data_IF_905171366368
#
_entry.id   IF_905171366368
#
_cell.length_a   1.000
_cell.length_b   1.000
_cell.length_c   1.000
_cell.angle_alpha   90.00
_cell.angle_beta   90.00
_cell.angle_gamma   90.00
#
_symmetry.space_group_name_H-M   'P 1'
#
loop_
_entity.id
_entity.type
_entity.pdbx_description
1 polymer ?
#
# COMPACT_ATOMS: atom_id res chain seq x y z
N UNK A 1 -15.36 14.12 27.08
CA UNK A 1 -15.83 13.01 26.09
C UNK A 1 -14.92 11.37 27.10
N UNK A 2 -15.82 10.79 26.67
CA UNK A 2 -15.68 8.94 27.63
C UNK A 2 -15.36 8.52 26.32
N UNK A 3 -14.05 7.92 26.51
CA UNK A 3 -13.23 7.03 25.47
C UNK A 3 -14.00 5.64 25.45
N UNK A 4 -14.07 5.53 24.42
CA UNK A 4 -14.77 3.78 24.32
C UNK A 4 -14.21 2.78 23.20
N UNK A 5 -13.52 1.64 23.61
CA UNK A 5 -12.94 0.92 22.74
C UNK A 5 -13.65 0.18 21.47
N UNK A 6 -13.61 -0.35 20.80
CA UNK A 6 -13.62 -0.64 19.16
C UNK A 6 -14.51 -1.87 19.70
N UNK A 7 -15.28 -2.43 19.09
CA UNK A 7 -16.56 -3.63 19.45
C UNK A 7 -15.55 -4.46 18.07
N UNK A 8 -15.18 -4.23 17.25
CA UNK A 8 -14.17 -5.15 16.39
C UNK A 8 -13.41 -6.27 16.82
N UNK A 9 -13.20 -5.84 18.26
CA UNK A 9 -12.02 -6.34 19.01
C UNK A 9 -12.26 -7.84 19.11
N UNK A 10 -11.55 -9.15 19.00
CA UNK A 10 -11.44 -10.37 19.40
C UNK A 10 -10.47 -10.87 19.98
N UNK A 11 -9.48 -10.12 20.41
CA UNK A 11 -8.57 -10.44 20.98
C UNK A 11 -7.77 -9.62 22.27
N UNK A 12 -7.57 -9.64 23.51
CA UNK A 12 -7.26 -8.46 24.50
C UNK A 12 -5.93 -8.88 25.04
N UNK A 13 -4.79 -8.03 24.82
CA UNK A 13 -3.66 -8.58 25.64
C UNK A 13 -3.24 -7.03 25.99
N UNK A 14 -3.50 -6.90 27.02
CA UNK A 14 -2.91 -5.25 27.85
C UNK A 14 -1.29 -5.10 27.83
N UNK A 15 -0.86 -4.15 26.69
CA UNK A 15 0.95 -4.04 27.41
C UNK A 15 1.18 -3.12 28.59
N UNK A 16 1.75 -3.23 29.22
CA UNK A 16 2.26 -1.92 30.32
C UNK A 16 3.13 -0.88 29.77
N UNK A 17 3.27 -0.99 28.36
CA UNK A 17 4.06 -0.03 27.44
C UNK A 17 3.20 1.11 27.44
N UNK A 18 2.48 2.06 27.48
CA UNK A 18 1.77 3.29 27.99
C UNK A 18 2.23 4.26 29.00
N UNK A 19 0.97 5.23 28.21
CA UNK A 19 2.00 6.86 29.30
C UNK A 19 0.37 7.00 30.07
N UNK A 20 -0.25 6.28 30.59
CA UNK A 20 -1.41 6.19 31.04
C UNK A 20 -2.51 7.08 30.37
N UNK A 21 -3.78 7.68 30.97
CA UNK A 21 -4.48 8.97 30.21
C UNK A 21 -3.86 9.36 29.00
N UNK A 22 -4.29 9.82 28.04
CA UNK A 22 -4.48 11.16 27.26
C UNK A 22 -4.80 12.45 27.63
N UNK A 23 -4.08 13.46 27.10
CA UNK A 23 -4.11 14.41 27.29
C UNK A 23 -4.62 15.19 26.43
N UNK A 24 -4.66 14.59 25.18
CA UNK A 24 -5.72 15.43 24.34
C UNK A 24 -6.98 14.29 23.78
N UNK A 25 -8.20 14.71 22.96
CA UNK A 25 -8.88 14.66 21.87
C UNK A 25 -8.19 13.57 21.03
N UNK A 26 -8.62 12.38 20.62
CA UNK A 26 -8.22 11.35 19.65
C UNK A 26 -8.59 12.28 18.42
N UNK A 27 -7.75 12.94 17.51
CA UNK A 27 -8.48 13.60 16.00
C UNK A 27 -7.37 13.24 15.12
N UNK A 28 -6.35 12.29 15.05
CA UNK A 28 -5.52 11.58 14.56
C UNK A 28 -5.41 10.09 14.37
N UNK A 29 -5.09 9.07 13.00
CA UNK A 29 -5.42 7.47 13.36
C UNK A 29 -3.80 7.49 12.36
N UNK A 30 -3.18 6.49 13.02
CA UNK A 30 -1.48 6.20 12.42
C UNK A 30 -1.45 4.97 12.19
N UNK A 31 -1.80 4.12 11.02
CA UNK A 31 -1.27 2.71 10.33
C UNK A 31 -0.16 3.23 10.39
N UNK A 32 0.09 1.54 11.10
CA UNK A 32 1.57 0.97 10.82
C UNK A 32 2.08 -0.70 9.72
N UNK A 33 3.32 -0.88 9.70
CA UNK A 33 3.35 -2.15 9.37
C UNK A 33 4.63 -2.99 10.24
N UNK A 34 3.53 -4.09 10.76
CA UNK A 34 4.43 -4.64 11.72
C UNK A 34 6.25 -5.56 11.32
N UNK A 35 5.88 -5.46 10.02
CA UNK A 35 6.68 -5.74 9.04
C UNK A 35 7.36 -7.81 9.51
N UNK A 36 6.00 -8.43 9.66
CA UNK A 36 5.69 -9.88 9.29
C UNK A 36 3.73 -10.15 9.16
N UNK A 37 4.05 -11.54 8.85
CA UNK A 37 2.65 -12.08 8.80
C UNK A 37 2.54 -12.54 10.05
N UNK A 38 2.16 -11.72 11.04
CA UNK A 38 1.54 -11.79 12.74
C UNK A 38 0.39 -12.22 12.94
N UNK A 39 0.10 -12.76 13.99
CA UNK A 39 -1.47 -12.98 14.38
C UNK A 39 -1.47 -12.11 15.24
N UNK A 40 -2.73 -12.00 15.74
CA UNK A 40 -3.26 -10.96 17.22
C UNK A 40 -2.50 -11.31 18.26
N UNK A 41 -2.51 -12.50 18.50
CA UNK A 41 -1.61 -12.94 19.81
C UNK A 41 0.07 -13.32 19.94
N UNK A 42 0.70 -12.76 18.76
CA UNK A 42 1.75 -12.57 18.13
C UNK A 42 2.57 -10.70 18.30
N UNK A 43 1.56 -9.93 18.08
CA UNK A 43 1.83 -9.09 18.23
C UNK A 43 1.32 -8.50 20.08
N UNK A 44 0.53 -9.14 20.49
CA UNK A 44 0.15 -9.05 22.20
C UNK A 44 1.41 -9.24 22.72
N UNK A 45 2.10 -10.54 22.39
CA UNK A 45 3.33 -11.09 22.96
C UNK A 45 4.38 -9.96 22.84
N UNK A 46 4.64 -9.54 21.39
CA UNK A 46 5.56 -8.43 21.25
C UNK A 46 5.88 -7.03 22.26
N UNK A 47 4.63 -6.61 22.68
CA UNK A 47 4.07 -5.59 23.56
C UNK A 47 4.20 -5.57 25.10
N UNK A 48 4.10 -6.86 25.01
CA UNK A 48 3.82 -7.19 26.45
C UNK A 48 5.03 -7.00 27.34
N UNK A 49 6.70 -7.27 27.46
CA UNK A 49 7.69 -7.04 27.65
C UNK A 49 7.91 -5.79 27.96
N UNK A 50 7.85 -4.90 29.32
CA UNK A 50 8.58 -3.86 29.83
C UNK A 50 9.70 -3.22 28.82
N UNK A 51 10.93 -4.31 28.83
CA UNK A 51 11.61 -3.82 27.99
C UNK A 51 11.33 -3.22 26.64
N UNK A 52 10.09 -3.93 25.83
CA UNK A 52 10.05 -3.25 24.51
C UNK A 52 9.90 -1.72 24.25
N UNK A 53 9.49 -1.36 24.99
CA UNK A 53 9.12 0.12 25.26
C UNK A 53 8.80 0.52 23.99
N UNK A 54 7.60 -0.34 23.54
CA UNK A 54 6.75 0.07 22.39
C UNK A 54 5.49 -0.68 22.47
N UNK A 55 4.64 0.08 22.07
CA UNK A 55 3.03 -0.93 22.13
C UNK A 55 2.02 0.07 20.90
N UNK A 56 1.21 -0.83 21.07
CA UNK A 56 -0.32 0.40 19.42
C UNK A 56 -1.28 0.04 21.00
N UNK A 57 -2.50 0.62 20.34
CA UNK A 57 -3.56 0.98 20.83
C UNK A 57 -4.69 -0.35 19.78
N UNK A 58 -4.40 -0.75 19.23
CA UNK A 58 -4.70 -1.64 17.91
C UNK A 58 -3.88 -2.55 17.41
N UNK A 59 -4.04 -3.90 16.64
CA UNK A 59 -3.02 -4.44 15.71
C UNK A 59 -4.24 -5.27 15.01
N UNK A 60 -3.76 -5.25 13.66
CA UNK A 60 -4.46 -6.30 12.84
C UNK A 60 -3.90 -7.49 12.21
N UNK A 61 -4.20 -8.80 12.96
CA UNK A 61 -3.70 -10.11 12.26
C UNK A 61 -3.90 -10.52 11.03
N UNK A 62 -2.86 -11.62 10.61
CA UNK A 62 -2.66 -11.81 9.06
C UNK A 62 -4.31 -12.19 8.54
N UNK A 63 -4.99 -13.01 9.63
CA UNK A 63 -6.64 -13.59 9.46
C UNK A 63 -7.21 -12.18 9.40
N UNK A 64 -7.27 -11.15 9.39
CA UNK A 64 -8.34 -9.54 10.10
C UNK A 64 -8.85 -9.51 11.03
N UNK A 65 -8.30 -10.37 11.97
CA UNK A 65 -8.73 -10.22 13.45
C UNK A 65 -8.36 -8.71 14.35
N UNK A 66 -8.85 -8.43 14.91
CA UNK A 66 -8.41 -7.07 15.55
C UNK A 66 -8.03 -7.35 17.40
N UNK A 67 -6.97 -7.34 17.02
CA UNK A 67 -5.99 -6.72 18.90
C UNK A 67 -6.35 -5.84 19.63
N UNK A 68 -6.37 -5.61 20.71
CA UNK A 68 -6.25 -4.60 21.62
C UNK A 68 -5.31 -4.55 22.48
N UNK A 69 -4.05 -3.72 22.60
CA UNK A 69 -3.44 -4.13 23.45
C UNK A 69 -2.83 -2.79 24.34
N UNK A 70 -3.46 -1.93 23.99
CA UNK A 70 -3.68 -0.22 24.81
C UNK A 70 -4.94 0.07 24.38
N UNK A 71 -5.49 0.55 25.58
CA UNK A 71 -7.32 1.16 25.30
C UNK A 71 -6.56 2.32 25.02
N UNK A 72 -8.20 2.90 24.13
CA UNK A 72 -8.15 4.04 23.46
C UNK A 72 -7.98 5.06 24.39
N UNK A 73 -8.01 5.31 25.82
CA UNK A 73 -8.21 6.38 26.86
C UNK A 73 -6.79 6.66 27.30
N UNK A 74 -5.53 5.51 26.80
CA UNK A 74 -4.20 5.82 27.51
C UNK A 74 -3.65 5.93 25.87
N UNK A 75 -2.27 6.70 25.80
CA UNK A 75 -1.62 6.85 24.77
C UNK A 75 -0.76 6.03 24.63
N UNK A 76 -0.60 5.45 23.89
CA UNK A 76 0.01 4.27 23.10
C UNK A 76 1.82 4.58 23.16
N UNK A 77 2.55 3.81 22.65
CA UNK A 77 4.07 4.55 22.34
C UNK A 77 4.64 3.96 21.31
N UNK A 78 3.89 4.35 19.81
CA UNK A 78 3.98 3.51 18.77
C UNK A 78 4.64 4.55 17.63
N UNK A 79 4.50 5.61 17.51
CA UNK A 79 4.80 6.36 16.37
C UNK A 79 6.31 7.37 16.60
N UNK A 80 6.73 6.96 17.79
CA UNK A 80 8.20 8.14 18.00
C UNK A 80 7.85 9.05 18.20
N UNK A 81 6.56 9.88 18.11
CA UNK A 81 6.08 10.88 19.03
C UNK A 81 5.22 10.94 20.54
N UNK A 82 5.81 11.68 21.08
CA UNK A 82 4.84 11.85 22.10
C UNK A 82 3.15 12.76 21.79
N UNK A 83 3.42 13.74 20.67
CA UNK A 83 3.18 15.00 20.40
C UNK A 83 1.66 14.00 19.75
N UNK A 84 2.17 13.47 18.99
CA UNK A 84 1.26 12.34 17.97
C UNK A 84 -0.04 11.28 18.51
N UNK A 85 1.19 10.38 19.35
CA UNK A 85 1.01 9.39 20.40
C UNK A 85 -0.38 10.05 21.10
N UNK A 86 -0.76 11.07 21.63
CA UNK A 86 -1.31 11.57 22.63
C UNK A 86 -2.48 12.01 21.75
N UNK A 87 -2.54 11.94 20.31
CA UNK A 87 -3.49 12.41 19.54
C UNK A 87 -4.01 11.22 18.58
N UNK A 88 -3.17 10.87 18.27
CA UNK A 88 -3.46 9.28 17.52
C UNK A 88 -4.20 7.82 18.23
N UNK A 89 -5.18 7.13 17.65
CA UNK A 89 -4.82 5.96 17.74
C UNK A 89 -3.88 5.52 16.64
N UNK A 90 -3.41 4.35 17.51
CA UNK A 90 -2.40 3.76 16.86
C UNK A 90 -2.48 2.37 16.39
N UNK A 91 -2.43 1.55 14.76
CA UNK A 91 -2.45 0.43 14.77
C UNK A 91 -1.46 0.00 13.75
N UNK A 92 -1.23 -1.42 14.39
CA UNK A 92 -0.06 -2.37 13.66
C UNK A 92 -1.06 -2.95 12.82
N UNK A 93 -0.35 -3.59 11.87
CA UNK A 93 -1.42 -4.01 10.53
C UNK A 93 -0.29 -5.41 9.88
N UNK A 94 -0.68 -6.54 10.26
CA UNK A 94 0.15 -7.53 9.58
C UNK A 94 1.01 -7.39 7.71
N UNK A 95 1.81 -7.25 7.33
CA UNK A 95 2.50 -7.20 6.47
C UNK A 95 3.66 -8.08 5.51
N UNK A 96 3.74 -8.43 4.98
CA UNK A 96 4.98 -8.66 3.90
C UNK A 96 6.43 -8.65 5.04
N UNK A 97 7.49 -9.03 4.66
CA UNK A 97 8.80 -8.76 5.62
C UNK A 97 9.82 -8.13 5.11
N UNK A 98 9.41 -7.57 3.84
CA UNK A 98 10.35 -7.09 2.74
C UNK A 98 9.79 -5.60 2.11
N UNK A 99 10.21 -4.92 1.56
CA UNK A 99 10.14 -3.62 0.72
C UNK A 99 9.00 -3.88 0.08
N UNK A 100 7.53 -4.04 -0.44
CA UNK A 100 7.05 -2.53 0.08
C UNK A 100 6.45 -2.56 1.61
N UNK A 101 6.29 -3.63 1.75
CA UNK A 101 5.85 -4.02 3.14
C UNK A 101 4.28 -4.40 3.00
N UNK A 102 3.51 -5.26 2.15
CA UNK A 102 2.14 -4.95 1.37
C UNK A 102 1.18 -5.74 2.93
N UNK A 103 0.32 -5.41 2.51
CA UNK A 103 -0.54 -6.15 3.64
C UNK A 103 -1.74 -7.06 2.04
N UNK A 104 -2.13 -8.58 3.14
CA UNK A 104 -3.13 -8.59 2.34
C UNK A 104 -4.42 -7.66 2.72
N UNK A 105 -5.04 -7.83 1.66
CA UNK A 105 -6.38 -7.87 1.36
C UNK A 105 -7.46 -8.08 2.52
N UNK A 106 -7.77 -9.05 3.13
CA UNK A 106 -8.58 -9.19 4.72
C UNK A 106 -7.31 -8.24 5.43
N UNK A 107 -6.32 -7.80 5.63
CA UNK A 107 -6.01 -6.66 6.83
C UNK A 107 -6.24 -5.46 6.53
N UNK A 108 -6.06 -4.74 4.96
CA UNK A 108 -6.83 -3.65 4.56
C UNK A 108 -7.85 -3.52 5.05
N UNK A 109 -8.74 -4.08 4.41
CA UNK A 109 -10.40 -4.04 4.39
C UNK A 109 -10.54 -3.67 6.12
N UNK A 110 -10.20 -4.66 6.87
CA UNK A 110 -10.74 -4.36 8.21
C UNK A 110 -9.65 -3.19 8.75
N UNK A 111 -8.50 -2.94 8.20
CA UNK A 111 -8.38 -1.57 8.52
C UNK A 111 -9.08 -0.67 8.26
N UNK A 112 -9.99 -0.56 6.69
CA UNK A 112 -11.16 0.33 6.52
C UNK A 112 -11.89 0.56 7.53
N UNK A 113 -12.98 -0.59 7.77
CA UNK A 113 -13.63 -0.83 8.83
C UNK A 113 -13.09 -0.13 10.41
N UNK A 114 -12.10 -0.80 10.78
CA UNK A 114 -11.33 -0.36 12.10
C UNK A 114 -11.13 1.63 12.02
N UNK A 115 -10.63 2.06 11.18
CA UNK A 115 -10.85 2.90 11.29
C UNK A 115 -12.24 4.02 10.73
N UNK A 116 -13.44 3.11 10.48
CA UNK A 116 -14.77 3.34 10.31
C UNK A 116 -15.16 3.60 12.12
N UNK A 117 -14.63 2.61 12.75
CA UNK A 117 -15.57 2.36 13.56
C UNK A 117 -14.77 3.67 14.56
N UNK A 118 -13.92 3.69 14.62
CA UNK A 118 -13.15 4.92 15.49
C UNK A 118 -13.12 6.35 15.41
N UNK A 119 -13.58 6.57 13.65
CA UNK A 119 -14.33 7.81 13.48
C UNK A 119 -15.38 8.28 14.04
N UNK A 120 -16.68 6.82 13.42
CA UNK A 120 -17.95 7.40 14.15
C UNK A 120 -17.68 7.55 15.67
N UNK A 121 -17.51 6.21 16.47
CA UNK A 121 -16.95 6.42 18.33
C UNK A 121 -16.43 8.11 18.47
N UNK A 122 -15.45 9.13 17.56
CA UNK A 122 -14.92 10.10 18.07
C UNK A 122 -15.91 11.33 17.17
N UNK A 123 -17.14 10.73 16.80
CA UNK A 123 -17.90 12.08 16.08
C UNK A 123 -17.63 12.00 14.96
N UNK A 124 -16.18 11.76 14.10
CA UNK A 124 -16.00 11.97 12.98
C UNK A 124 -16.72 11.95 11.62
N UNK A 125 -16.96 12.55 10.44
CA UNK A 125 -17.45 12.18 9.64
C UNK A 125 -16.57 12.15 8.25
N UNK A 126 -15.38 12.53 8.54
CA UNK A 126 -14.43 12.94 7.57
C UNK A 126 -12.97 12.08 8.10
N UNK A 127 -12.18 11.52 7.44
CA UNK A 127 -11.09 10.80 7.04
C UNK A 127 -10.00 11.58 6.31
N UNK A 128 -8.94 12.19 6.91
CA UNK A 128 -7.91 13.03 5.64
C UNK A 128 -6.71 12.95 5.65
N UNK A 129 -6.59 12.70 4.74
CA UNK A 129 -4.91 12.13 4.15
C UNK A 129 -4.23 13.72 3.30
N UNK A 130 -3.34 14.12 4.01
CA UNK A 130 -2.75 15.81 3.51
C UNK A 130 -1.68 15.12 2.61
N UNK A 131 -0.98 14.38 2.80
CA UNK A 131 -0.36 13.80 1.87
C UNK A 131 1.36 14.69 2.07
N UNK A 132 1.41 15.54 3.24
CA UNK A 132 2.72 15.87 3.39
C UNK A 132 2.57 16.27 4.94
N UNK A 133 4.02 16.02 5.11
CA UNK A 133 4.37 16.04 6.94
C UNK A 133 3.69 17.49 7.09
N UNK A 134 4.41 18.74 6.83
CA UNK A 134 4.61 19.57 6.99
C UNK A 134 3.18 20.26 7.47
N UNK A 135 2.55 20.20 6.03
CA UNK A 135 1.23 20.20 6.02
C UNK A 135 0.21 19.37 7.29
N UNK A 136 0.44 18.32 7.49
CA UNK A 136 -0.44 17.96 8.20
C UNK A 136 -0.15 17.90 9.75
N UNK A 137 0.93 18.33 9.97
CA UNK A 137 1.23 18.49 11.60
C UNK A 137 0.79 20.30 12.07
N UNK A 138 0.70 20.98 11.30
CA UNK A 138 0.43 22.49 11.39
C UNK A 138 -1.23 22.45 10.94
N UNK A 139 -2.12 20.97 10.57
CA UNK A 139 -3.16 21.61 10.30
C UNK A 139 -3.78 21.04 11.28
N UNK A 140 -4.93 22.03 11.79
CA UNK A 140 -5.80 21.88 12.76
C UNK A 140 -6.95 21.08 12.82
N UNK A 141 -7.72 20.05 13.33
CA UNK A 141 -8.71 19.37 12.28
C UNK A 141 -9.94 20.25 12.52
N UNK A 142 -11.10 20.39 11.81
CA UNK A 142 -11.98 20.64 12.32
C UNK A 142 -12.89 19.34 13.12
N UNK A 143 -13.97 19.25 14.04
CA UNK A 143 -14.22 19.14 14.90
C UNK A 143 -15.18 17.64 14.46
N UNK A 144 -15.60 17.56 13.34
CA UNK A 144 -15.93 16.11 12.61
C UNK A 144 -14.84 15.46 11.20
N UNK A 145 -13.45 16.55 11.68
CA UNK A 145 -12.51 15.39 11.07
C UNK A 145 -11.53 14.45 11.62
N UNK A 146 -10.93 13.89 11.06
CA UNK A 146 -9.83 12.76 11.53
C UNK A 146 -8.68 12.49 10.77
N UNK A 147 -7.74 13.03 11.44
CA UNK A 147 -6.19 13.01 10.02
C UNK A 147 -5.42 11.82 9.90
N UNK A 148 -5.02 11.39 9.10
CA UNK A 148 -4.04 10.44 9.08
C UNK A 148 -2.77 10.83 9.29
N UNK A 149 -1.60 10.52 9.67
CA UNK A 149 -0.66 10.14 9.84
C UNK A 149 0.54 8.96 10.15
N UNK A 150 1.80 9.23 9.89
CA UNK A 150 2.56 7.77 9.63
C UNK A 150 4.09 7.99 10.26
N UNK A 151 4.33 7.03 10.93
CA UNK A 151 5.76 6.62 11.84
C UNK A 151 6.61 7.48 11.33
N UNK A 152 7.23 7.59 9.64
CA UNK A 152 8.12 7.59 8.76
C UNK A 152 8.16 9.38 8.97
N UNK A 153 7.44 9.84 9.53
CA UNK A 153 7.62 11.06 9.72
C UNK A 153 8.31 12.02 11.02
N UNK A 154 8.38 11.11 11.96
CA UNK A 154 8.78 10.85 13.23
C UNK A 154 9.93 10.76 13.67
N UNK A 155 10.25 9.81 12.56
CA UNK A 155 11.93 8.82 13.06
C UNK A 155 11.84 8.31 12.00
N UNK A 156 13.52 8.15 11.88
CA UNK A 156 13.52 7.24 10.33
C UNK A 156 13.40 6.01 10.22
N UNK A 157 12.64 5.73 10.41
CA UNK A 157 11.62 4.49 9.70
C UNK A 157 10.78 4.05 7.89
N UNK A 158 11.13 3.31 7.43
CA UNK A 158 10.34 2.48 6.32
C UNK A 158 8.90 3.00 6.97
N UNK A 159 7.94 2.69 7.79
CA UNK A 159 6.50 2.32 8.11
C UNK A 159 5.71 3.63 7.73
N UNK A 160 4.63 3.04 7.23
CA UNK A 160 4.40 1.97 7.31
C UNK A 160 4.50 0.99 5.49
N UNK A 161 5.26 1.71 5.23
CA UNK A 161 6.09 0.46 4.27
C UNK A 161 5.31 2.03 2.80
N UNK A 162 5.89 1.42 1.63
CA UNK A 162 5.62 2.25 0.50
C UNK A 162 4.37 1.51 0.07
N UNK A 163 3.88 0.37 0.05
CA UNK A 163 2.74 -0.05 -0.28
C UNK A 163 1.39 0.37 0.26
N UNK A 164 1.51 0.85 1.91
CA UNK A 164 0.66 1.66 2.72
C UNK A 164 0.61 2.84 1.96
N UNK A 165 1.81 3.14 2.27
CA UNK A 165 2.02 4.46 2.28
C UNK A 165 1.62 5.43 0.67
N UNK A 166 1.65 4.58 -0.06
CA UNK A 166 0.45 5.18 -1.76
C UNK A 166 -0.57 4.64 -1.28
N UNK A 167 -1.22 4.10 -0.35
CA UNK A 167 -2.62 4.12 -0.44
C UNK A 167 -3.48 4.70 1.04
N UNK A 168 -2.48 5.84 1.55
CA UNK A 168 -3.24 6.13 2.45
C UNK A 168 -4.08 7.52 1.97
N UNK A 169 -4.34 7.87 0.87
CA UNK A 169 -5.51 8.25 0.38
C UNK A 169 -6.30 7.61 -0.02
N UNK A 170 -6.13 6.37 -0.59
CA UNK A 170 -7.65 5.71 -0.85
C UNK A 170 -7.90 5.43 0.46
N UNK A 171 -7.31 5.10 1.39
CA UNK A 171 -8.23 4.59 2.89
C UNK A 171 -8.64 5.64 3.36
N UNK A 172 -8.63 6.94 2.93
CA UNK A 172 -9.07 8.14 3.86
C UNK A 172 -10.50 8.28 2.74
N UNK A 173 -10.57 8.10 1.97
CA UNK A 173 -11.38 8.11 0.87
C UNK A 173 -12.80 7.02 1.52
N UNK A 174 -12.22 5.90 1.24
CA UNK A 174 -12.96 4.79 1.75
C UNK A 174 -13.43 5.05 3.11
N UNK A 175 -12.71 5.39 4.16
CA UNK A 175 -13.15 5.54 5.67
C UNK A 175 -13.85 7.15 5.43
N UNK A 176 -14.06 7.97 4.69
CA UNK A 176 -14.82 9.03 4.76
C UNK A 176 -16.65 8.42 3.75
N UNK A 177 -16.42 8.08 2.66
CA UNK A 177 -17.27 7.15 2.21
C UNK A 177 -18.14 6.30 3.63
N UNK A 178 -17.77 5.57 3.70
CA UNK A 178 -18.30 4.66 4.52
C UNK A 178 -19.18 5.19 6.37
N UNK A 179 -18.47 6.81 6.11
CA UNK A 179 -19.17 7.34 7.20
C UNK A 179 -20.54 8.64 6.72
N UNK A 180 -20.64 8.23 5.15
CA UNK A 180 -21.77 8.96 4.59
C UNK A 180 -21.60 10.23 4.19
N UNK A 181 -19.47 11.04 4.47
CA UNK A 181 -19.57 11.89 4.05
C UNK A 181 -19.36 11.93 2.39
N UNK A 182 -19.47 13.48 1.86
CA UNK A 182 -18.79 13.75 0.41
C UNK A 182 -17.54 13.40 0.44
N UNK A 183 -17.55 12.46 -0.26
CA UNK A 183 -16.73 12.11 -1.18
C UNK A 183 -16.01 12.77 -2.40
N UNK A 184 -15.22 14.30 -1.97
CA UNK A 184 -14.56 14.49 -2.85
C UNK A 184 -13.33 13.66 -3.28
N UNK A 185 -13.37 13.08 -4.89
CA UNK A 185 -11.98 12.18 -5.13
C UNK A 185 -11.10 12.42 -4.39
N UNK A 186 -10.45 12.11 -3.62
CA UNK A 186 -8.63 12.30 -3.29
C UNK A 186 -8.25 12.79 -4.18
N UNK A 187 -7.66 13.93 -3.95
CA UNK A 187 -6.30 14.33 -5.50
C UNK A 187 -5.73 13.07 -5.33
N UNK A 188 -5.00 12.14 -6.10
CA UNK A 188 -4.57 11.32 -5.98
C UNK A 188 -2.76 11.76 -5.38
N UNK A 189 -3.02 11.82 -4.30
CA UNK A 189 -0.98 12.00 -3.55
C UNK A 189 -0.41 12.20 -4.30
N UNK A 190 0.18 13.80 -4.86
CA UNK A 190 1.12 13.68 -5.66
C UNK A 190 2.44 12.53 -4.79
N UNK A 191 3.02 11.53 -5.89
CA UNK A 191 4.18 10.69 -5.58
C UNK A 191 5.06 11.18 -5.53
N UNK A 192 5.49 11.40 -4.01
CA UNK A 192 7.28 12.17 -4.12
C UNK A 192 8.26 11.27 -4.28
N UNK A 193 8.30 10.38 -5.61
CA UNK A 193 9.01 9.55 -5.85
C UNK A 193 9.18 9.73 -7.20
N UNK A 194 10.12 9.76 -7.76
CA UNK A 194 10.65 9.77 -9.17
C UNK A 194 10.32 9.41 -9.89
N UNK A 195 9.31 9.10 -11.24
CA UNK A 195 8.97 8.40 -12.02
C UNK A 195 10.05 7.65 -12.69
N UNK A 196 9.70 6.19 -12.54
CA UNK A 196 10.77 5.09 -13.07
C UNK A 196 10.34 4.39 -14.40
N UNK A 197 11.26 3.66 -15.20
CA UNK A 197 10.77 2.62 -16.13
C UNK A 197 10.01 1.53 -15.05
N UNK A 198 9.06 0.96 -15.43
CA UNK A 198 8.14 -0.16 -14.89
C UNK A 198 7.07 0.40 -14.20
N UNK A 199 6.93 1.76 -13.88
CA UNK A 199 5.46 1.92 -13.33
C UNK A 199 4.67 2.66 -14.14
N UNK A 200 3.40 1.93 -13.91
CA UNK A 200 2.05 1.96 -13.99
C UNK A 200 1.46 3.28 -13.79
N UNK A 201 1.36 4.20 -14.60
CA UNK A 201 0.88 5.89 -14.50
C UNK A 201 -0.20 6.10 -14.97
N UNK A 202 -1.11 7.34 -14.30
CA UNK A 202 -1.94 7.95 -14.76
C UNK A 202 -1.32 8.82 -15.36
N UNK A 203 -2.37 9.77 -16.71
CA UNK A 203 -1.50 11.08 -16.75
C UNK A 203 -2.70 12.32 -16.28
N UNK A 204 -2.11 13.35 -15.67
CA UNK A 204 -2.63 14.60 -15.22
C UNK A 204 -2.52 15.65 -16.04
N UNK A 205 -1.25 15.84 -16.42
CA UNK A 205 -1.53 16.42 -17.59
C UNK A 205 -2.40 16.73 -18.83
N UNK A 206 -2.35 18.03 -19.27
CA UNK A 206 -2.97 18.41 -20.71
C UNK A 206 -2.11 18.32 -22.39
N UNK A 207 -1.08 17.87 -22.37
CA UNK A 207 -0.28 18.28 -23.02
C UNK A 207 0.66 16.93 -23.00
N UNK A 208 1.06 16.39 -24.30
CA UNK A 208 2.73 15.46 -24.36
C UNK A 208 3.81 16.48 -24.24
N UNK A 209 4.72 15.95 -24.07
CA UNK A 209 6.32 16.56 -24.10
C UNK A 209 6.31 17.65 -25.31
N UNK A 210 5.69 17.87 -25.98
CA UNK A 210 6.05 18.61 -27.15
C UNK A 210 4.94 19.49 -27.85
N UNK A 211 4.03 19.72 -26.88
CA UNK A 211 2.96 20.64 -26.17
C UNK A 211 2.04 20.13 -27.23
N UNK A 212 1.61 18.87 -27.97
CA UNK A 212 0.32 18.53 -28.46
C UNK A 212 -0.65 18.30 -27.03
N UNK A 213 -1.62 18.17 -27.63
CA UNK A 213 -2.51 18.03 -26.73
C UNK A 213 -3.14 16.23 -26.74
N UNK A 214 -3.51 16.03 -25.17
CA UNK A 214 -3.51 14.60 -24.74
C UNK A 214 -4.58 14.45 -25.10
N UNK A 215 -5.21 12.89 -25.97
CA UNK A 215 -6.72 12.83 -26.11
C UNK A 215 -7.12 12.02 -25.44
N UNK A 216 -8.71 12.57 -24.85
CA UNK A 216 -9.41 12.39 -23.40
C UNK A 216 -9.41 10.44 -23.07
N UNK A 217 -9.38 9.96 -24.09
CA UNK A 217 -9.15 8.63 -23.94
C UNK A 217 -8.04 8.39 -23.62
N UNK A 218 -7.03 8.66 -23.77
CA UNK A 218 -5.76 8.85 -23.63
C UNK A 218 -5.35 8.73 -21.28
N UNK A 219 -6.36 9.90 -21.41
CA UNK A 219 -6.22 9.73 -19.99
C UNK A 219 -7.14 9.12 -19.42
N UNK A 220 -7.90 8.64 -19.58
CA UNK A 220 -8.61 7.55 -19.07
C UNK A 220 -8.22 6.27 -18.78
N UNK A 221 -6.73 6.14 -19.52
CA UNK A 221 -6.56 4.54 -19.09
C UNK A 221 -4.86 5.26 -18.48
N UNK A 222 -4.61 4.23 -17.69
CA UNK A 222 -3.53 3.84 -17.20
C UNK A 222 -2.08 3.32 -17.92
N UNK A 223 -1.00 3.93 -17.79
CA UNK A 223 0.24 3.65 -18.78
C UNK A 223 1.53 2.85 -18.38
N UNK A 224 2.24 2.02 -18.86
CA UNK A 224 3.45 1.76 -18.11
C UNK A 224 4.47 2.31 -19.37
N UNK A 225 5.74 3.28 -17.69
CA UNK A 225 6.94 3.70 -18.50
C UNK A 225 7.68 3.02 -18.68
N UNK A 226 8.35 2.94 -20.03
CA UNK A 226 9.53 2.70 -20.81
C UNK A 226 10.71 2.88 -20.60
N UNK A 227 10.51 4.69 -20.51
CA UNK A 227 11.99 5.57 -20.54
C UNK A 227 11.71 6.88 -19.73
N UNK A 228 12.62 7.15 -18.93
CA UNK A 228 12.85 7.73 -18.51
C UNK A 228 13.87 8.64 -18.26
N UNK A 229 14.49 10.21 -18.91
CA UNK A 229 15.55 10.96 -19.07
C UNK A 229 15.19 12.55 -18.48
N UNK A 230 15.44 12.93 -17.24
CA UNK A 230 15.58 14.19 -16.66
C UNK A 230 14.08 14.24 -16.70
N UNK A 231 13.11 15.41 -17.01
CA UNK A 231 11.88 15.88 -16.78
C UNK A 231 10.69 15.00 -17.77
N UNK A 232 11.48 13.87 -18.86
CA UNK A 232 10.37 13.43 -19.74
C UNK A 232 10.48 12.09 -19.10
N UNK A 233 9.56 11.70 -19.87
CA UNK A 233 9.18 9.92 -18.89
C UNK A 233 8.53 9.83 -20.77
N UNK A 234 8.67 8.37 -21.48
CA UNK A 234 8.05 7.64 -22.09
C UNK A 234 7.11 7.09 -21.94
N UNK A 235 5.87 7.11 -21.99
CA UNK A 235 4.50 5.80 -21.79
C UNK A 235 4.37 5.04 -22.88
N UNK A 236 3.87 3.47 -22.70
CA UNK A 236 3.88 3.01 -24.04
C UNK A 236 2.47 1.80 -23.88
N UNK A 237 2.82 0.54 -23.64
CA UNK A 237 1.10 -0.35 -23.47
C UNK A 237 0.43 0.60 -22.29
N UNK A 238 -0.57 0.38 -22.34
CA UNK A 238 -1.86 0.76 -21.39
C UNK A 238 -1.50 -0.42 -20.12
N UNK A 239 -2.07 -0.76 -19.36
CA UNK A 239 -2.34 -1.63 -18.35
C UNK A 239 -2.96 -3.10 -18.80
N UNK A 240 -3.73 -2.92 -19.84
CA UNK A 240 -4.49 -3.88 -20.46
C UNK A 240 -3.48 -4.59 -21.15
N UNK A 241 -2.84 -3.78 -21.63
CA UNK A 241 -1.83 -3.86 -23.25
C UNK A 241 -2.67 -4.71 -24.01
N UNK A 242 -4.03 -3.64 -24.31
CA UNK A 242 -4.56 -3.77 -25.54
C UNK A 242 -4.28 -2.14 -26.34
N UNK A 243 -3.80 -1.43 -26.21
CA UNK A 243 -3.02 -0.45 -26.52
C UNK A 243 -1.43 -0.02 -26.58
N UNK A 244 -1.07 0.82 -27.59
CA UNK A 244 0.02 1.17 -27.68
C UNK A 244 0.74 2.61 -28.19
N UNK A 245 1.21 3.36 -27.30
CA UNK A 245 1.09 4.87 -28.16
C UNK A 245 3.01 5.30 -28.20
N UNK A 246 3.76 4.84 -27.22
CA UNK A 246 5.04 5.16 -27.38
C UNK A 246 5.39 6.99 -27.22
N UNK A 247 4.41 7.29 -26.20
CA UNK A 247 5.03 8.60 -26.44
C UNK A 247 5.14 9.65 -25.13
N UNK A 248 5.97 10.56 -25.20
CA UNK A 248 6.30 11.27 -24.49
C UNK A 248 5.95 12.16 -23.63
N UNK A 249 5.61 12.02 -21.87
CA UNK A 249 5.06 13.28 -21.42
C UNK A 249 6.05 13.79 -20.45
N UNK A 250 5.84 15.10 -19.65
CA UNK A 250 6.83 15.23 -18.49
C UNK A 250 6.36 14.40 -17.39
N UNK A 251 7.79 13.87 -16.64
CA UNK A 251 7.22 13.29 -15.24
C UNK A 251 6.33 14.14 -14.15
N UNK A 252 6.32 15.38 -14.09
CA UNK A 252 5.17 16.46 -13.84
C UNK A 252 3.90 15.90 -13.90
N UNK A 253 3.88 15.35 -14.88
CA UNK A 253 2.02 15.30 -15.72
C UNK A 253 1.97 13.96 -15.29
N UNK A 254 2.49 13.35 -14.33
CA UNK A 254 2.60 11.39 -14.15
C UNK A 254 1.79 11.22 -12.70
N UNK A 255 1.24 10.41 -12.73
CA UNK A 255 0.70 10.32 -11.08
C UNK A 255 0.95 8.75 -11.13
N UNK A 256 1.81 8.24 -10.59
CA UNK A 256 2.03 6.57 -9.96
C UNK A 256 0.67 5.95 -9.68
N UNK A 257 0.44 5.15 -10.19
CA UNK A 257 -0.78 4.43 -10.22
C UNK A 257 -0.85 2.60 -9.55
N UNK A 258 0.41 2.64 -9.66
CA UNK A 258 1.04 1.12 -9.30
C UNK A 258 2.45 0.91 -9.87
N UNK A 259 2.93 -0.44 -9.98
CA UNK A 259 4.45 -0.56 -11.16
C UNK A 259 3.91 -1.78 -11.90
N UNK A 260 4.27 -2.27 -12.79
CA UNK A 260 4.34 -3.25 -13.19
C UNK A 260 4.55 -4.17 -12.37
N UNK A 261 3.58 -5.52 -12.36
CA UNK A 261 4.01 -6.47 -11.53
C UNK A 261 5.11 -7.05 -11.73
N UNK A 262 6.30 -7.45 -10.65
CA UNK A 262 7.51 -8.22 -11.04
C UNK A 262 7.24 -9.21 -12.02
N UNK A 263 7.71 -9.11 -13.36
CA UNK A 263 7.44 -10.55 -14.24
C UNK A 263 7.75 -11.62 -13.52
N UNK A 264 6.90 -12.35 -12.92
CA UNK A 264 7.07 -13.84 -12.36
C UNK A 264 7.27 -14.59 -13.07
N UNK A 265 8.01 -14.64 -13.60
CA UNK A 265 9.17 -15.54 -14.63
C UNK A 265 10.57 -15.26 -14.86
N UNK A 266 11.19 -16.23 -14.72
CA UNK A 266 12.70 -16.45 -15.20
C UNK A 266 12.88 -17.08 -16.69
N UNK A 267 13.95 -16.37 -17.37
CA UNK A 267 14.35 -16.87 -18.84
C UNK A 267 15.21 -17.63 -18.66
N UNK A 268 14.33 -18.72 -20.01
CA UNK A 268 15.55 -19.77 -20.08
C UNK A 268 15.64 -19.61 -21.59
N UNK A 269 17.46 -19.89 -21.84
CA UNK A 269 17.49 -19.87 -23.28
C UNK A 269 17.71 -21.12 -23.83
N UNK A 270 16.81 -21.84 -24.65
CA UNK A 270 16.40 -23.12 -25.04
C UNK A 270 17.86 -23.74 -26.41
N UNK A 271 18.27 -24.29 -25.16
CA UNK A 271 19.62 -25.60 -26.05
C UNK A 271 18.85 -26.65 -26.91
N UNK A 272 19.83 -27.07 -27.91
CA UNK A 272 19.56 -28.36 -28.44
C UNK A 272 19.26 -29.71 -27.63
N UNK A 273 18.23 -30.06 -27.86
CA UNK A 273 17.63 -31.12 -27.32
C UNK A 273 16.65 -30.91 -26.43
N UNK A 274 16.40 -29.45 -26.27
CA UNK A 274 15.42 -28.70 -25.31
C UNK A 274 13.87 -29.13 -25.59
N UNK A 275 13.00 -29.51 -24.54
CA UNK A 275 11.31 -29.89 -25.13
C UNK A 275 10.52 -28.69 -23.63
N UNK A 276 9.28 -28.46 -24.28
CA UNK A 276 8.60 -27.50 -23.36
C UNK A 276 8.35 -28.75 -22.42
N UNK A 277 7.93 -29.91 -22.43
CA UNK A 277 8.30 -30.48 -21.33
C UNK A 277 9.08 -30.71 -20.89
N UNK A 278 10.30 -31.19 -20.94
CA UNK A 278 11.11 -31.02 -20.38
C UNK A 278 11.83 -29.85 -19.09
N UNK A 279 11.65 -28.73 -19.80
CA UNK A 279 11.62 -27.29 -19.52
C UNK A 279 10.78 -26.73 -18.26
N UNK A 280 9.45 -27.60 -18.90
CA UNK A 280 8.40 -27.78 -17.44
C UNK A 280 8.47 -28.71 -16.34
N UNK A 281 8.98 -29.64 -16.49
CA UNK A 281 9.72 -30.43 -15.59
C UNK A 281 10.76 -30.23 -14.67
N UNK A 282 11.79 -29.49 -15.17
CA UNK A 282 12.68 -28.84 -14.55
C UNK A 282 12.48 -27.66 -13.93
N UNK A 283 11.51 -27.10 -14.57
CA UNK A 283 11.70 -25.44 -13.70
C UNK A 283 10.23 -25.31 -12.61
N UNK A 284 9.22 -26.13 -13.14
CA UNK A 284 7.63 -26.19 -12.33
C UNK A 284 7.61 -27.45 -11.84
N UNK A 285 8.26 -28.41 -12.14
CA UNK A 285 8.38 -29.46 -11.15
C UNK A 285 7.49 -30.13 -11.75
N UNK A 286 6.56 -30.20 -12.69
CA UNK A 286 5.75 -31.05 -13.67
C UNK A 286 5.79 -31.46 -15.14
N UNK A 287 6.00 -31.79 -15.61
CA UNK A 287 6.28 -31.35 -17.85
C UNK A 287 4.49 -31.42 -18.07
N UNK A 288 3.82 -31.99 -17.53
CA UNK A 288 2.23 -31.13 -17.85
C UNK A 288 1.98 -29.78 -17.84
N UNK A 289 2.68 -29.28 -17.09
CA UNK A 289 2.26 -27.94 -17.08
C UNK A 289 3.30 -26.94 -18.25
N UNK A 290 3.77 -27.40 -19.31
CA UNK A 290 5.03 -26.97 -20.63
C UNK A 290 3.48 -26.22 -20.82
N UNK A 291 2.22 -26.02 -20.80
CA UNK A 291 0.96 -25.02 -21.50
C UNK A 291 1.20 -23.97 -20.45
N UNK A 292 1.71 -23.76 -19.63
CA UNK A 292 1.62 -22.69 -19.18
C UNK A 292 2.47 -21.76 -19.63
N UNK A 293 3.93 -22.13 -19.81
CA UNK A 293 5.06 -21.98 -20.87
C UNK A 293 4.45 -21.20 -21.95
N UNK A 294 3.81 -22.20 -22.89
CA UNK A 294 3.01 -22.00 -24.11
C UNK A 294 2.11 -20.76 -24.09
N UNK A 295 1.58 -20.51 -22.56
CA UNK A 295 0.32 -19.30 -22.63
C UNK A 295 0.99 -17.76 -22.69
N UNK A 296 2.37 -18.03 -21.54
CA UNK A 296 3.33 -17.13 -20.99
C UNK A 296 4.19 -16.47 -21.90
N UNK A 297 4.24 -17.54 -23.12
CA UNK A 297 5.14 -16.75 -24.28
C UNK A 297 4.60 -16.66 -25.40
N UNK A 298 2.84 -17.12 -25.84
CA UNK A 298 2.50 -16.52 -27.10
C UNK A 298 2.66 -17.34 -28.14
N UNK A 299 3.54 -18.94 -27.21
CA UNK A 299 3.84 -20.24 -28.67
C UNK A 299 2.51 -20.32 -29.36
N UNK A 300 2.54 -20.27 -30.53
CA UNK A 300 1.52 -21.04 -31.71
C UNK A 300 1.73 -22.04 -32.16
N UNK A 301 2.98 -22.46 -31.73
CA UNK A 301 3.68 -24.07 -31.66
C UNK A 301 4.31 -24.61 -30.62
N UNK A 302 4.56 -25.71 -30.41
CA UNK A 302 5.59 -26.24 -29.53
C UNK A 302 7.09 -26.64 -30.04
N UNK A 303 7.09 -26.29 -30.80
CA UNK A 303 8.58 -26.22 -32.04
C UNK A 303 8.90 -25.01 -31.04
N UNK A 304 10.28 -25.81 -30.62
CA UNK A 304 11.55 -24.89 -29.93
C UNK A 304 12.52 -24.53 -31.05
N UNK A 305 13.56 -23.63 -31.06
CA UNK A 305 14.71 -23.15 -31.77
C UNK A 305 15.85 -23.23 -30.48
N UNK A 306 17.01 -23.34 -30.82
CA UNK A 306 18.08 -22.87 -29.97
C UNK A 306 18.42 -21.45 -29.76
N UNK A 307 18.56 -20.75 -28.57
CA UNK A 307 18.77 -19.75 -28.71
C UNK A 307 17.43 -18.86 -28.28
N UNK A 308 16.25 -19.48 -28.44
CA UNK A 308 15.23 -18.98 -28.64
C UNK A 308 15.22 -18.61 -26.36
N UNK A 309 14.80 -17.44 -26.51
CA UNK A 309 14.40 -16.82 -24.86
C UNK A 309 12.99 -17.54 -24.70
N UNK A 310 12.82 -18.43 -23.67
CA UNK A 310 11.51 -18.22 -22.70
C UNK A 310 11.23 -17.98 -21.25
N UNK A 311 10.02 -17.13 -21.30
CA UNK A 311 9.84 -17.18 -19.96
C UNK A 311 8.92 -18.01 -18.89
N UNK A 312 9.42 -18.49 -18.17
CA UNK A 312 9.27 -19.60 -17.36
C UNK A 312 8.34 -18.94 -16.26
N UNK A 313 7.13 -19.58 -15.54
CA UNK A 313 7.02 -18.89 -14.49
C UNK A 313 7.66 -19.64 -13.35
N UNK A 314 7.67 -18.49 -12.42
CA UNK A 314 8.07 -18.89 -10.92
C UNK A 314 7.21 -19.73 -9.95
N UNK A 315 7.79 -20.32 -9.28
CA UNK A 315 6.70 -21.62 -8.65
C UNK A 315 5.98 -20.36 -7.54
#
# INVERSE_FOLDING_TARGET
>A
MAYTNSSLVSYTKLSPNHSGQRTHSIDRITPHCVVGQCSVETLGNIFLPTSRQASSNYGIGVDGRVGMYVEEKNRSWCSSSNANDQRAITIECASDNTEPYAFKDVVYNRLVELCTDICKRNGKTKLLWLGDKTKTLNYNPKADEMVLTVHRWFANKSCPGNWMYARMGDLASKVTAALGGDVKPAEPAKPTGSIKVGDLVTITGSTYYGGKSIPGWVKKLRWYVVEVSGDRAVINKDESGRYAIMSPVKTSALTVAGTKPAENYRIHTVTHGDTLWAIAKKYLGNGSRYKEIVSLNGLKSNVLYSGMKLKIPNK
#
